data_IF_087689624879
#
_entry.id   IF_087689624879
#
_cell.length_a   1.000
_cell.length_b   1.000
_cell.length_c   1.000
_cell.angle_alpha   90.00
_cell.angle_beta   90.00
_cell.angle_gamma   90.00
#
_symmetry.space_group_name_H-M   'P 1'
#
loop_
_entity.id
_entity.type
_entity.pdbx_description
1 polymer ?
#
# COMPACT_ATOMS: atom_id res chain seq x y z
N UNK A 1 -32.04 -3.03 -5.89
CA UNK A 1 -30.71 -2.89 -5.61
C UNK A 1 -30.02 -1.74 -5.21
N UNK A 2 -29.57 -1.25 -4.49
CA UNK A 2 -28.83 -0.16 -4.30
C UNK A 2 -27.36 -0.63 -4.51
N UNK A 3 -26.87 -0.06 -5.77
CA UNK A 3 -25.52 0.04 -6.01
C UNK A 3 -24.53 1.02 -5.23
N UNK A 4 -23.99 0.47 -4.59
CA UNK A 4 -23.12 1.44 -3.79
C UNK A 4 -21.97 1.95 -3.99
N UNK A 5 -21.99 2.89 -4.84
CA UNK A 5 -20.97 3.31 -5.76
C UNK A 5 -19.75 4.18 -4.75
N UNK A 6 -19.44 3.18 -3.80
CA UNK A 6 -18.10 4.03 -2.86
C UNK A 6 -17.09 5.03 -3.29
N UNK A 7 -16.87 4.90 -4.74
CA UNK A 7 -16.26 6.34 -5.32
C UNK A 7 -16.48 7.23 -5.10
N UNK A 8 -17.99 7.53 -5.66
CA UNK A 8 -18.64 8.41 -5.49
C UNK A 8 -18.81 9.79 -4.44
N UNK A 9 -19.36 8.16 -3.68
CA UNK A 9 -19.59 8.69 -1.78
C UNK A 9 -17.63 8.99 -1.27
N UNK A 10 -16.94 8.35 -2.15
CA UNK A 10 -15.92 9.01 -1.21
C UNK A 10 -15.18 10.65 -1.50
N UNK A 11 -15.04 10.45 -2.90
CA UNK A 11 -14.68 11.80 -3.49
C UNK A 11 -15.90 12.60 -3.27
N UNK A 12 -17.45 12.89 -3.33
CA UNK A 12 -17.73 14.01 -2.37
C UNK A 12 -17.10 14.03 -1.33
N UNK A 13 -17.27 13.41 -0.04
CA UNK A 13 -16.66 13.52 1.33
C UNK A 13 -15.46 14.35 1.12
N UNK A 14 -14.58 13.76 0.47
CA UNK A 14 -13.25 14.60 -0.12
C UNK A 14 -13.63 15.99 -0.55
N UNK A 15 -14.29 16.46 -1.63
CA UNK A 15 -15.22 17.57 -1.82
C UNK A 15 -15.30 18.52 -1.08
N UNK A 16 -16.07 17.74 -0.22
CA UNK A 16 -16.85 18.38 1.01
C UNK A 16 -15.76 19.27 1.96
N UNK A 17 -15.46 18.12 2.04
CA UNK A 17 -13.73 19.17 2.95
C UNK A 17 -12.87 19.16 2.35
N UNK A 18 -13.47 20.04 1.12
CA UNK A 18 -11.95 21.02 -0.02
C UNK A 18 -10.80 19.95 0.07
N UNK A 19 -10.92 18.57 0.49
CA UNK A 19 -9.56 17.71 0.03
C UNK A 19 -9.73 17.76 -1.66
N UNK A 20 -8.18 18.08 -1.75
CA UNK A 20 -7.81 17.78 -3.68
C UNK A 20 -7.41 16.53 -3.86
N UNK A 21 -7.20 15.56 -2.60
CA UNK A 21 -7.09 13.99 -3.37
C UNK A 21 -7.56 13.22 -1.85
N UNK A 22 -7.32 11.72 -2.64
CA UNK A 22 -7.58 11.29 -1.04
C UNK A 22 -6.54 9.87 -1.20
N UNK A 23 -5.93 9.43 -0.10
CA UNK A 23 -5.28 8.02 -0.12
C UNK A 23 -6.02 7.29 0.33
N UNK A 24 -5.85 6.18 0.01
CA UNK A 24 -6.40 4.66 0.48
C UNK A 24 -5.14 3.82 0.34
N UNK A 25 -4.98 3.20 1.44
CA UNK A 25 -3.89 2.32 1.51
C UNK A 25 -4.50 0.57 1.92
N UNK A 26 -3.72 -0.10 1.61
CA UNK A 26 -3.81 -1.69 2.48
C UNK A 26 -2.35 -2.16 2.11
N UNK A 27 -2.37 -2.89 2.93
CA UNK A 27 -1.34 -4.02 3.36
C UNK A 27 -1.39 -5.68 3.55
N UNK A 28 -0.29 -6.18 3.34
CA UNK A 28 -0.69 -7.79 3.74
C UNK A 28 1.11 -7.73 4.44
N UNK A 29 1.04 -8.27 5.54
CA UNK A 29 2.12 -8.86 6.43
C UNK A 29 2.34 -10.58 6.03
N UNK A 30 3.88 -10.56 5.63
CA UNK A 30 4.46 -11.81 5.52
C UNK A 30 4.97 -12.07 5.94
N UNK A 31 5.34 -13.85 5.94
CA UNK A 31 6.55 -13.93 6.88
C UNK A 31 7.15 -15.08 6.03
N UNK A 32 8.96 -15.23 6.50
CA UNK A 32 9.89 -15.55 5.35
C UNK A 32 10.13 -16.93 5.97
N UNK A 33 10.21 -18.22 5.44
CA UNK A 33 11.30 -19.10 5.74
C UNK A 33 11.62 -19.32 4.57
N UNK A 34 13.68 -19.59 5.39
CA UNK A 34 14.56 -19.61 4.39
C UNK A 34 14.36 -21.89 3.98
N UNK A 35 14.58 -21.78 2.28
CA UNK A 35 14.47 -23.23 1.80
C UNK A 35 15.62 -23.45 2.05
N UNK A 36 15.99 -24.57 2.86
CA UNK A 36 17.52 -25.15 3.07
C UNK A 36 17.79 -25.72 1.31
N UNK A 37 17.12 -25.80 0.59
CA UNK A 37 17.45 -26.65 -0.47
C UNK A 37 18.39 -25.11 -1.31
N UNK A 38 17.32 -24.39 -1.47
CA UNK A 38 17.84 -23.12 -2.64
C UNK A 38 18.52 -22.14 -2.19
N UNK A 39 18.25 -21.81 -0.38
CA UNK A 39 18.77 -20.95 0.26
C UNK A 39 17.98 -19.47 0.10
N UNK A 40 16.88 -19.57 -0.94
CA UNK A 40 16.05 -18.50 -0.96
C UNK A 40 14.65 -18.38 0.15
N UNK A 41 14.54 -16.92 0.37
CA UNK A 41 13.57 -16.90 0.98
C UNK A 41 12.16 -16.86 0.26
N UNK A 42 11.47 -17.83 0.96
CA UNK A 42 10.05 -18.18 0.79
C UNK A 42 8.86 -17.34 1.35
N UNK A 43 8.32 -16.80 0.76
CA UNK A 43 7.29 -15.82 1.48
C UNK A 43 5.80 -16.35 1.34
N UNK A 44 4.79 -16.23 2.31
CA UNK A 44 3.78 -16.71 2.74
C UNK A 44 3.30 -15.26 3.59
N UNK A 45 1.76 -15.42 3.25
CA UNK A 45 0.69 -14.28 4.17
C UNK A 45 0.57 -14.58 5.30
N UNK A 46 1.02 -13.57 6.38
CA UNK A 46 0.88 -13.67 7.95
C UNK A 46 -0.94 -14.09 8.19
N UNK A 47 -1.22 -15.11 8.51
CA UNK A 47 -2.49 -15.46 8.75
C UNK A 47 -2.65 -15.11 10.86
N UNK A 48 -1.69 -14.71 11.37
CA UNK A 48 -2.50 -14.53 12.59
C UNK A 48 -1.78 -15.62 13.51
N UNK A 49 -1.58 -15.03 14.84
CA UNK A 49 -0.97 -16.39 15.72
C UNK A 49 0.31 -16.60 15.91
N UNK A 50 0.92 -17.21 16.63
CA UNK A 50 2.59 -17.19 17.05
C UNK A 50 3.22 -17.54 15.67
N UNK A 51 4.19 -17.43 15.62
CA UNK A 51 5.13 -17.20 14.16
C UNK A 51 5.22 -18.77 14.09
N UNK A 52 5.57 -19.26 12.87
CA UNK A 52 6.10 -21.04 13.09
C UNK A 52 7.50 -20.69 13.37
N UNK A 53 8.02 -21.69 14.18
CA UNK A 53 9.79 -21.68 14.71
C UNK A 53 10.84 -21.32 14.06
N UNK A 54 10.23 -21.80 12.54
CA UNK A 54 11.09 -21.55 11.09
C UNK A 54 11.08 -20.47 10.25
N UNK A 55 10.53 -19.05 11.29
CA UNK A 55 10.15 -17.88 10.29
C UNK A 55 11.12 -17.48 10.46
N UNK A 56 12.50 -16.99 9.55
CA UNK A 56 13.10 -16.30 9.83
C UNK A 56 13.13 -14.48 9.26
N UNK A 57 12.33 -13.74 8.62
CA UNK A 57 11.97 -13.07 8.49
C UNK A 57 10.46 -12.57 8.33
N UNK A 58 10.06 -11.36 8.46
CA UNK A 58 8.98 -10.34 8.10
C UNK A 58 9.22 -9.29 7.50
N UNK A 59 7.92 -9.08 6.85
CA UNK A 59 7.97 -7.72 6.30
C UNK A 59 6.37 -7.45 5.78
N UNK A 60 6.38 -5.80 5.87
CA UNK A 60 4.99 -5.49 5.10
C UNK A 60 5.46 -4.99 3.72
N UNK A 61 4.46 -5.56 3.08
CA UNK A 61 3.92 -5.02 2.02
C UNK A 61 2.89 -3.95 2.17
N UNK A 62 3.40 -2.37 1.90
CA UNK A 62 2.22 -1.45 2.12
C UNK A 62 1.97 -1.00 0.73
N UNK A 63 0.99 -0.85 0.22
CA UNK A 63 0.43 -0.42 -0.88
C UNK A 63 -0.97 0.92 -0.47
N UNK A 64 -0.43 1.56 -1.81
CA UNK A 64 -1.45 2.96 -1.69
C UNK A 64 -2.29 3.18 -3.51
N UNK A 65 -3.27 3.82 -3.30
CA UNK A 65 -4.42 4.57 -4.12
C UNK A 65 -4.27 5.74 -4.14
N UNK A 66 -3.85 6.81 -4.76
CA UNK A 66 -4.25 7.89 -4.97
C UNK A 66 -4.99 8.26 -5.65
N UNK A 67 -6.35 9.08 -5.54
CA UNK A 67 -7.24 9.27 -6.13
C UNK A 67 -7.71 10.58 -5.96
N UNK A 68 -7.55 11.58 -7.84
CA UNK A 68 -7.81 12.63 -7.43
C UNK A 68 -9.39 12.89 -7.19
N UNK A 69 -9.68 13.82 -6.70
CA UNK A 69 -11.29 13.93 -5.57
C UNK A 69 -12.21 14.56 -7.23
N UNK A 70 -11.34 15.55 -7.60
CA UNK A 70 -12.31 16.17 -9.27
C UNK A 70 -12.63 15.48 -10.39
N UNK A 71 -11.66 14.63 -10.54
CA UNK A 71 -11.70 14.01 -11.75
C UNK A 71 -12.04 12.42 -11.34
N UNK A 72 -11.45 11.65 -10.62
CA UNK A 72 -11.52 10.69 -9.95
C UNK A 72 -10.69 9.89 -10.68
N UNK A 73 -9.50 10.46 -10.93
CA UNK A 73 -8.39 9.67 -11.79
C UNK A 73 -7.84 8.87 -10.62
N UNK A 74 -7.30 8.31 -11.01
CA UNK A 74 -6.39 7.16 -9.82
C UNK A 74 -5.24 6.41 -10.26
N UNK A 75 -4.09 6.34 -9.64
CA UNK A 75 -2.76 5.73 -9.63
C UNK A 75 -2.22 4.91 -8.66
N UNK A 76 -1.87 3.74 -8.77
CA UNK A 76 -1.56 2.89 -7.83
C UNK A 76 0.10 3.01 -7.39
N UNK A 77 0.49 2.74 -6.38
CA UNK A 77 2.06 2.91 -5.99
C UNK A 77 2.23 1.21 -4.80
N UNK A 78 2.95 0.89 -4.99
CA UNK A 78 3.73 -0.30 -4.07
C UNK A 78 5.27 0.01 -4.20
N UNK A 79 5.94 0.65 -2.73
CA UNK A 79 7.02 0.31 -2.95
C UNK A 79 7.83 -1.11 -2.89
N UNK A 80 8.92 -1.19 -3.78
CA UNK A 80 9.91 -2.38 -3.68
C UNK A 80 10.20 -2.38 -1.98
N UNK A 81 10.88 -3.38 -1.68
CA UNK A 81 11.28 -3.93 -0.65
C UNK A 81 12.12 -3.41 -0.22
N UNK A 82 12.77 -2.47 0.73
CA UNK A 82 13.85 -1.57 1.03
C UNK A 82 14.06 -1.55 2.52
N UNK A 83 14.91 -1.94 2.88
CA UNK A 83 15.42 -1.78 4.41
C UNK A 83 15.56 -0.38 5.00
N UNK A 84 15.59 -0.32 6.17
CA UNK A 84 14.25 0.44 6.83
C UNK A 84 14.08 2.15 7.24
N UNK A 85 15.54 2.38 6.46
CA UNK A 85 16.07 4.09 6.46
C UNK A 85 15.77 4.41 5.03
N UNK A 86 15.35 3.43 4.09
CA UNK A 86 15.20 4.02 2.58
C UNK A 86 13.67 4.53 2.67
N UNK A 87 12.61 4.00 3.16
CA UNK A 87 11.08 3.14 2.96
C UNK A 87 10.16 4.72 3.07
N UNK A 88 11.10 5.72 3.93
CA UNK A 88 10.35 7.17 4.55
C UNK A 88 10.72 8.27 3.14
N UNK A 89 12.00 8.02 3.09
CA UNK A 89 12.59 9.04 2.05
C UNK A 89 12.11 8.98 0.31
N UNK A 90 11.78 7.34 0.02
CA UNK A 90 10.99 6.69 -1.44
C UNK A 90 9.65 7.32 -1.04
N UNK A 91 8.91 7.36 0.08
CA UNK A 91 7.59 7.24 -0.19
C UNK A 91 7.48 8.70 -0.02
N UNK A 92 8.07 9.68 0.05
CA UNK A 92 8.05 11.20 -0.10
C UNK A 92 8.37 11.50 -0.76
N UNK A 93 9.52 11.10 -1.86
CA UNK A 93 9.61 11.59 -3.39
C UNK A 93 8.64 10.63 -4.27
N UNK A 94 8.32 9.85 -3.71
CA UNK A 94 7.25 9.28 -5.16
C UNK A 94 6.16 9.51 -5.00
N UNK A 95 5.50 9.80 -3.70
CA UNK A 95 4.27 10.50 -3.44
C UNK A 95 4.14 11.79 -4.22
N UNK A 96 5.27 12.40 -4.27
CA UNK A 96 5.50 13.73 -5.03
C UNK A 96 5.11 13.89 -6.70
N UNK A 97 5.90 12.74 -7.00
CA UNK A 97 5.96 12.50 -8.50
C UNK A 97 4.72 12.24 -8.65
N UNK A 98 3.75 11.05 -8.06
CA UNK A 98 2.64 11.00 -8.10
C UNK A 98 1.38 11.98 -8.06
N UNK A 99 1.88 12.54 -6.99
CA UNK A 99 0.74 13.62 -7.03
C UNK A 99 1.36 15.31 -7.87
N UNK A 100 2.34 15.06 -8.63
CA UNK A 100 2.54 16.33 -9.27
C UNK A 100 1.38 16.82 -10.82
N UNK A 101 0.86 15.56 -11.54
CA UNK A 101 0.13 15.57 -12.07
C UNK A 101 -1.02 16.09 -12.09
N UNK A 102 -1.41 15.77 -10.51
CA UNK A 102 -2.61 16.51 -10.21
C UNK A 102 -3.15 17.90 -9.72
N UNK A 103 -2.06 18.45 -9.35
CA UNK A 103 -1.61 20.15 -9.25
C UNK A 103 -2.54 20.57 -10.64
#
# INVERSE_FOLDING_TARGET
>A
MIQNNYMRTLRLVGAKGRQKAIIVYWGTLETGKVDDKTNMTVWSTYTGGKNAAETKSIRYLLRFALVDVKTGNWVTYSPTNTNGNLFSRHLITRVQQVLRPLK
#
